data_IF_046570559863
#
_entry.id   IF_046570559863
#
_cell.length_a   1.000
_cell.length_b   1.000
_cell.length_c   1.000
_cell.angle_alpha   90.00
_cell.angle_beta   90.00
_cell.angle_gamma   90.00
#
_symmetry.space_group_name_H-M   'P 1'
#
loop_
_entity.id
_entity.type
_entity.pdbx_description
1 polymer ?
#
# COMPACT_ATOMS: atom_id res chain seq x y z
N UNK A 1 -16.06 52.71 -32.97
CA UNK A 1 -14.32 51.63 -32.07
C UNK A 1 -14.99 51.43 -30.78
N UNK A 2 -14.50 50.67 -30.41
CA UNK A 2 -14.96 49.45 -29.85
C UNK A 2 -15.60 49.13 -28.62
N UNK A 3 -16.73 48.13 -28.51
CA UNK A 3 -17.05 47.52 -27.35
C UNK A 3 -16.66 46.59 -26.81
N UNK A 4 -16.69 45.73 -26.20
CA UNK A 4 -16.39 44.44 -25.38
C UNK A 4 -17.05 44.41 -23.74
N UNK A 5 -18.03 43.94 -23.31
CA UNK A 5 -18.30 42.61 -23.29
C UNK A 5 -18.01 41.86 -21.90
N UNK A 6 -19.35 41.82 -20.91
CA UNK A 6 -19.47 41.20 -19.59
C UNK A 6 -18.60 39.54 -20.01
N UNK A 7 -17.60 39.41 -18.95
CA UNK A 7 -17.64 38.09 -18.64
C UNK A 7 -18.07 37.50 -17.74
N UNK A 8 -19.08 36.13 -18.03
CA UNK A 8 -19.57 35.74 -16.80
C UNK A 8 -18.54 34.77 -16.79
N UNK A 9 -18.37 34.70 -15.22
CA UNK A 9 -17.75 33.21 -14.64
C UNK A 9 -18.24 32.36 -14.93
N UNK A 10 -18.33 31.22 -15.84
CA UNK A 10 -19.47 30.03 -15.42
C UNK A 10 -17.77 29.38 -14.84
N UNK A 11 -18.23 28.88 -13.73
CA UNK A 11 -18.15 28.52 -12.29
C UNK A 11 -18.20 26.46 -12.86
N UNK A 12 -16.98 26.40 -13.86
CA UNK A 12 -17.09 24.96 -14.17
C UNK A 12 -16.83 23.56 -12.93
N UNK A 13 -18.56 23.22 -13.32
CA UNK A 13 -18.97 21.40 -12.74
C UNK A 13 -17.89 21.06 -11.63
N UNK A 14 -18.32 20.66 -10.85
CA UNK A 14 -17.61 20.23 -9.67
C UNK A 14 -18.30 18.44 -10.28
N UNK A 15 -17.49 17.72 -11.13
CA UNK A 15 -17.88 16.53 -11.42
C UNK A 15 -17.52 16.05 -10.33
N UNK A 16 -18.29 15.28 -9.28
CA UNK A 16 -18.09 14.32 -7.98
C UNK A 16 -18.48 12.98 -9.12
N UNK A 17 -17.30 12.40 -9.37
CA UNK A 17 -17.77 11.01 -9.82
C UNK A 17 -17.67 10.09 -8.56
N UNK A 18 -18.69 9.51 -7.79
CA UNK A 18 -19.11 8.36 -6.77
C UNK A 18 -18.68 7.27 -7.32
N UNK A 19 -17.63 7.00 -7.71
CA UNK A 19 -16.97 5.55 -8.31
C UNK A 19 -16.83 4.71 -7.58
N UNK A 20 -17.61 3.85 -7.22
CA UNK A 20 -16.45 2.26 -6.67
C UNK A 20 -15.71 1.90 -7.88
N UNK A 21 -14.54 2.84 -7.85
CA UNK A 21 -13.20 2.48 -8.78
C UNK A 21 -12.19 1.24 -7.87
N UNK A 22 -12.91 0.35 -8.86
CA UNK A 22 -12.19 -1.34 -8.58
C UNK A 22 -11.34 -0.34 -10.03
N UNK A 23 -9.71 -0.84 -8.91
CA UNK A 23 -8.65 -0.07 -9.66
C UNK A 23 -8.14 -1.69 -10.38
N UNK A 24 -8.76 -1.45 -11.62
CA UNK A 24 -8.40 -2.86 -12.59
C UNK A 24 -6.58 -2.52 -12.75
N UNK A 25 -5.47 -2.58 -12.77
CA UNK A 25 -4.44 -3.02 -13.47
C UNK A 25 -4.54 -2.95 -14.56
N UNK A 26 -4.07 -2.52 -15.71
CA UNK A 26 -4.14 -3.23 -17.34
C UNK A 26 -3.79 -4.44 -16.92
N UNK A 27 -4.69 -5.46 -17.50
CA UNK A 27 -3.52 -6.84 -17.32
C UNK A 27 -2.75 -6.67 -18.27
N UNK A 28 -1.78 -6.88 -18.00
CA UNK A 28 -0.73 -7.29 -18.79
C UNK A 28 -1.26 -8.56 -19.38
N UNK A 29 -1.81 -8.91 -20.70
CA UNK A 29 -2.30 -9.79 -20.89
C UNK A 29 -1.13 -10.56 -21.37
N UNK A 30 -0.97 -11.70 -20.70
CA UNK A 30 0.04 -12.77 -21.10
C UNK A 30 -0.76 -13.70 -21.96
N UNK A 31 -0.21 -13.14 -23.00
CA UNK A 31 -0.47 -14.45 -24.11
C UNK A 31 0.20 -15.54 -23.26
N UNK A 32 -0.51 -16.50 -22.90
CA UNK A 32 -0.90 -18.29 -22.82
C UNK A 32 -0.19 -18.60 -23.82
N UNK A 33 1.18 -18.99 -23.44
CA UNK A 33 1.96 -19.77 -24.85
C UNK A 33 1.64 -21.40 -23.94
N UNK A 34 0.79 -22.37 -24.00
CA UNK A 34 0.50 -23.40 -23.32
C UNK A 34 1.70 -23.95 -23.22
N UNK A 35 2.47 -23.81 -22.49
CA UNK A 35 3.43 -24.85 -22.26
C UNK A 35 3.05 -26.03 -20.96
N UNK A 36 3.03 -27.27 -21.60
CA UNK A 36 2.71 -28.46 -20.82
C UNK A 36 3.73 -28.81 -20.40
N UNK A 37 4.16 -29.36 -19.09
CA UNK A 37 4.54 -29.89 -18.05
C UNK A 37 4.37 -30.31 -16.91
N UNK A 38 4.09 -31.78 -16.89
CA UNK A 38 3.93 -32.59 -15.92
C UNK A 38 4.10 -32.54 -14.39
N UNK A 39 2.72 -33.19 -13.43
CA UNK A 39 3.42 -33.04 -12.23
C UNK A 39 4.27 -33.73 -11.20
N UNK A 40 4.90 -34.18 -10.34
CA UNK A 40 5.57 -34.71 -9.60
C UNK A 40 5.46 -34.00 -7.91
N UNK A 41 4.18 -34.99 -7.24
CA UNK A 41 4.17 -34.56 -5.86
C UNK A 41 5.43 -35.15 -5.15
N UNK A 42 5.80 -34.39 -3.66
CA UNK A 42 5.99 -34.71 -3.01
C UNK A 42 6.33 -34.16 -1.32
N UNK A 43 5.66 -34.42 -0.61
CA UNK A 43 5.88 -33.41 0.88
C UNK A 43 7.46 -33.67 1.40
N UNK A 44 6.65 -32.38 2.33
CA UNK A 44 7.34 -32.25 3.92
C UNK A 44 7.66 -31.32 4.38
N UNK A 45 6.66 -30.95 5.70
CA UNK A 45 7.00 -30.46 6.66
C UNK A 45 8.82 -29.99 7.91
N UNK A 46 8.77 -28.54 7.70
CA UNK A 46 9.82 -28.44 8.65
C UNK A 46 9.73 -26.62 8.56
N UNK A 47 9.83 -26.40 9.97
CA UNK A 47 9.93 -25.30 10.97
C UNK A 47 11.10 -24.24 10.76
N UNK A 48 11.10 -22.89 9.96
CA UNK A 48 12.41 -22.57 9.59
C UNK A 48 11.96 -21.02 9.71
N UNK A 49 12.62 -20.55 10.58
CA UNK A 49 13.05 -18.83 10.82
C UNK A 49 13.41 -18.13 9.55
N UNK A 50 12.91 -17.32 8.83
CA UNK A 50 12.57 -16.77 7.52
C UNK A 50 13.42 -15.66 7.14
N UNK A 51 14.54 -15.53 8.04
CA UNK A 51 15.19 -14.45 7.22
C UNK A 51 15.97 -14.23 6.28
N UNK A 52 14.98 -13.91 5.23
CA UNK A 52 15.35 -13.72 3.90
C UNK A 52 16.80 -13.43 3.36
N UNK A 53 17.41 -14.36 3.12
CA UNK A 53 18.80 -14.12 2.37
C UNK A 53 18.57 -13.69 0.69
N UNK A 54 18.75 -12.93 -0.14
CA UNK A 54 18.22 -12.29 -1.64
C UNK A 54 18.97 -13.74 -2.34
N UNK A 55 18.92 -14.79 -2.60
CA UNK A 55 19.36 -15.41 -3.70
C UNK A 55 18.19 -15.05 -5.13
N UNK A 56 19.18 -14.43 -6.39
CA UNK A 56 18.65 -14.27 -7.53
C UNK A 56 17.70 -14.95 -8.05
N UNK A 57 16.76 -15.44 -7.82
CA UNK A 57 16.00 -16.36 -8.95
C UNK A 57 14.62 -16.36 -8.58
N UNK A 58 13.79 -15.20 -8.62
CA UNK A 58 12.31 -15.64 -8.73
C UNK A 58 11.99 -16.02 -10.04
N UNK A 59 11.02 -17.41 -10.22
CA UNK A 59 9.97 -17.51 -10.90
C UNK A 59 9.30 -16.88 -11.75
N UNK A 60 9.53 -16.18 -12.91
CA UNK A 60 8.35 -15.25 -13.84
C UNK A 60 7.47 -16.63 -14.02
N UNK A 61 6.73 -16.86 -13.01
CA UNK A 61 5.38 -17.28 -13.31
C UNK A 61 4.32 -16.59 -13.23
N UNK A 62 3.69 -16.44 -14.02
CA UNK A 62 2.42 -16.53 -14.71
C UNK A 62 1.55 -15.22 -13.92
N UNK A 63 1.34 -14.31 -14.71
CA UNK A 63 0.26 -13.16 -14.41
C UNK A 63 -0.45 -12.40 -13.23
N UNK A 64 0.32 -13.15 -12.15
CA UNK A 64 0.22 -12.59 -10.99
C UNK A 64 0.43 -11.41 -10.03
N UNK A 65 -0.36 -10.43 -10.23
CA UNK A 65 -0.10 -9.03 -9.57
C UNK A 65 0.96 -8.92 -7.70
N UNK A 66 1.14 -8.15 -8.25
CA UNK A 66 2.45 -8.18 -6.76
C UNK A 66 1.96 -6.77 -6.22
N UNK A 67 0.76 -6.97 -4.96
CA UNK A 67 0.74 -5.54 -4.24
C UNK A 67 1.11 -5.74 -3.06
N UNK A 68 1.96 -4.90 -2.96
CA UNK A 68 2.77 -4.44 -1.93
C UNK A 68 1.55 -3.01 -0.76
N UNK A 69 1.49 -3.76 0.41
CA UNK A 69 0.88 -2.62 1.68
C UNK A 69 1.60 -2.19 2.71
N UNK A 70 2.00 -0.85 2.83
CA UNK A 70 2.88 -0.60 3.85
C UNK A 70 2.15 -0.69 5.61
N UNK A 71 2.49 -1.41 6.17
CA UNK A 71 1.79 -1.58 7.73
C UNK A 71 2.50 -1.31 8.85
N UNK A 72 1.60 -0.65 9.31
CA UNK A 72 2.39 0.54 10.63
C UNK A 72 0.95 0.14 11.88
N UNK A 73 0.82 0.45 12.88
CA UNK A 73 -0.09 0.12 14.21
C UNK A 73 -1.23 1.57 13.59
N UNK A 74 -1.38 1.89 12.75
CA UNK A 74 -2.21 3.09 12.73
C UNK A 74 -3.19 2.95 12.18
N UNK A 75 -4.30 3.17 12.14
CA UNK A 75 -5.78 2.85 11.55
C UNK A 75 -5.74 3.18 10.24
N UNK A 76 -4.99 4.12 9.74
CA UNK A 76 -4.68 4.41 8.01
C UNK A 76 -4.05 3.32 7.56
N UNK A 77 -3.05 2.81 7.70
CA UNK A 77 -2.55 1.35 7.41
C UNK A 77 -3.46 0.60 7.28
N UNK A 78 -4.28 0.10 8.54
CA UNK A 78 -5.13 -0.97 8.69
C UNK A 78 -6.40 -0.39 7.68
N UNK A 79 -6.84 0.83 7.26
CA UNK A 79 -7.69 1.02 6.52
C UNK A 79 -7.26 0.84 5.06
N UNK A 80 -6.22 1.14 4.67
CA UNK A 80 -5.44 1.15 3.48
C UNK A 80 -5.52 -0.90 3.06
N UNK A 81 -4.71 -1.60 3.93
CA UNK A 81 -4.74 -3.14 4.03
C UNK A 81 -6.27 -3.76 3.68
N UNK A 82 -7.56 -2.96 4.17
CA UNK A 82 -8.96 -3.66 3.77
C UNK A 82 -9.46 -3.08 2.82
N UNK A 83 -9.50 -1.86 2.46
CA UNK A 83 -9.17 -1.69 1.11
C UNK A 83 -8.78 -2.41 -0.42
N UNK A 84 -7.27 -2.88 0.03
CA UNK A 84 -6.55 -3.51 -1.05
C UNK A 84 -7.48 -4.84 -1.08
N UNK A 85 -7.76 -5.42 0.00
CA UNK A 85 -8.42 -6.90 0.27
C UNK A 85 -9.80 -7.19 -0.57
N UNK A 86 -10.19 -6.20 -0.91
CA UNK A 86 -11.74 -5.97 -0.79
C UNK A 86 -12.08 -5.52 -2.32
N UNK A 87 -10.95 -4.37 -2.63
CA UNK A 87 -10.97 -3.82 -4.42
C UNK A 87 -9.93 -4.24 -5.12
N UNK A 88 -8.37 -4.96 -4.76
CA UNK A 88 -7.60 -5.14 -5.36
C UNK A 88 -6.94 -6.47 -5.73
N UNK A 89 -7.28 -6.60 -5.15
CA UNK A 89 -6.48 -8.31 -4.91
C UNK A 89 -7.76 -9.42 -5.59
N UNK A 90 -6.77 -9.97 -6.10
CA UNK A 90 -7.46 -11.21 -6.70
C UNK A 90 -6.87 -12.46 -6.88
N UNK A 91 -7.46 -13.75 -6.96
CA UNK A 91 -7.14 -15.05 -6.60
C UNK A 91 -5.82 -15.37 -7.43
N UNK A 92 -4.80 -15.59 -7.50
CA UNK A 92 -3.06 -15.81 -7.81
C UNK A 92 -2.03 -14.85 -7.25
N UNK A 93 -3.28 -13.41 -6.74
CA UNK A 93 -2.48 -12.37 -6.63
C UNK A 93 -1.32 -12.54 -5.27
N UNK A 94 -0.11 -12.01 -5.37
CA UNK A 94 0.88 -11.77 -4.02
C UNK A 94 0.56 -10.48 -3.08
N UNK A 95 0.38 -10.70 -2.11
CA UNK A 95 0.29 -9.48 -0.85
C UNK A 95 1.50 -9.65 -0.16
N UNK A 96 2.24 -8.41 -0.46
CA UNK A 96 3.41 -8.11 0.25
C UNK A 96 2.91 -7.03 1.39
N UNK A 97 3.39 -7.73 3.09
CA UNK A 97 3.14 -6.74 4.18
C UNK A 97 4.30 -5.93 3.92
N UNK A 98 4.83 -4.44 4.21
CA UNK A 98 5.90 -4.27 3.81
C UNK A 98 6.08 -3.03 5.82
N UNK A 99 6.78 -3.68 6.83
CA UNK A 99 6.72 -3.15 8.00
C UNK A 99 7.95 -1.97 7.65
N UNK A 100 7.56 -0.96 8.25
CA UNK A 100 8.90 0.16 8.61
C UNK A 100 8.84 0.25 10.23
N UNK A 101 9.81 -0.12 11.09
CA UNK A 101 10.32 0.23 12.33
C UNK A 101 10.50 1.71 12.38
N UNK A 102 9.92 2.32 13.63
CA UNK A 102 10.31 3.52 14.03
C UNK A 102 10.91 3.24 14.74
N UNK A 103 12.08 3.68 14.69
CA UNK A 103 13.20 4.41 15.39
C UNK A 103 12.90 5.68 16.13
N UNK A 104 11.71 6.39 15.90
CA UNK A 104 11.76 7.49 16.69
C UNK A 104 10.77 6.95 18.27
N UNK A 105 11.23 6.62 19.29
CA UNK A 105 10.99 7.23 20.77
C UNK A 105 11.58 6.06 21.97
N UNK A 106 12.23 6.85 22.26
CA UNK A 106 13.35 6.57 23.35
C UNK A 106 14.31 5.27 23.64
N UNK A 107 15.86 5.86 23.18
CA UNK A 107 17.07 5.23 23.84
C UNK A 107 16.62 4.42 25.27
N UNK A 108 15.85 3.20 25.15
CA UNK A 108 15.31 2.25 26.01
C UNK A 108 14.48 1.30 25.51
N UNK A 109 14.28 0.97 24.44
CA UNK A 109 13.67 -0.09 23.90
C UNK A 109 14.80 -0.70 23.11
N UNK A 110 15.18 -1.77 23.70
CA UNK A 110 16.12 -3.27 23.03
C UNK A 110 15.70 -3.42 21.77
N UNK A 111 16.42 -3.54 20.54
CA UNK A 111 16.22 -4.37 19.41
C UNK A 111 15.38 -4.94 19.21
N UNK A 112 15.54 -6.29 19.98
CA UNK A 112 14.23 -7.34 20.01
C UNK A 112 13.31 -7.09 20.50
N UNK A 113 12.72 -6.02 21.62
CA UNK A 113 11.22 -5.52 21.60
C UNK A 113 10.61 -4.86 20.49
N UNK A 114 11.81 -4.07 19.43
CA UNK A 114 11.02 -3.68 18.12
C UNK A 114 10.86 -4.36 17.62
N UNK A 115 11.64 -5.68 17.40
CA UNK A 115 11.38 -7.01 16.47
C UNK A 115 10.48 -7.62 16.77
N UNK A 116 10.33 -7.76 17.97
CA UNK A 116 8.45 -8.70 18.68
C UNK A 116 7.99 -8.03 18.11
N UNK A 117 7.56 -6.72 18.43
CA UNK A 117 6.00 -5.76 18.06
C UNK A 117 6.05 -5.29 16.57
N UNK A 118 7.13 -5.69 15.83
CA UNK A 118 6.82 -5.75 14.42
C UNK A 118 6.27 -7.00 13.63
N UNK A 119 7.23 -8.47 14.59
CA UNK A 119 6.75 -9.39 14.31
C UNK A 119 5.43 -10.24 14.67
N UNK A 120 4.73 -9.31 15.99
CA UNK A 120 3.69 -9.21 16.03
C UNK A 120 2.61 -8.72 15.14
N UNK A 121 2.56 -7.68 14.85
CA UNK A 121 2.00 -6.79 13.75
C UNK A 121 1.98 -7.35 12.52
N UNK A 122 2.92 -8.20 11.69
CA UNK A 122 3.06 -8.73 10.69
C UNK A 122 2.44 -10.09 10.55
N UNK A 123 2.32 -11.05 11.71
CA UNK A 123 1.75 -11.94 12.10
C UNK A 123 0.53 -11.76 11.84
N UNK A 124 -0.23 -10.93 12.90
CA UNK A 124 -1.27 -10.80 12.82
C UNK A 124 -2.27 -10.19 11.99
N UNK A 125 -1.78 -9.29 10.87
CA UNK A 125 -1.93 -8.62 9.90
C UNK A 125 -1.82 -10.11 8.84
N UNK A 126 -1.09 -10.88 8.54
CA UNK A 126 -0.87 -11.82 7.28
C UNK A 126 -2.01 -12.88 7.57
N UNK A 127 -2.24 -13.23 9.21
CA UNK A 127 -3.55 -14.34 9.33
C UNK A 127 -4.90 -13.00 8.97
N UNK A 128 -5.14 -12.40 9.03
CA UNK A 128 -6.01 -11.33 8.56
C UNK A 128 -6.17 -11.50 7.09
N UNK A 129 -5.27 -11.22 5.93
CA UNK A 129 -5.34 -11.32 4.79
C UNK A 129 -5.63 -12.67 4.44
N UNK A 130 -4.75 -13.77 5.17
CA UNK A 130 -5.27 -15.19 4.61
C UNK A 130 -7.01 -16.13 5.38
N UNK A 131 -7.23 -15.41 6.79
CA UNK A 131 -8.62 -15.08 6.51
C UNK A 131 -9.60 -14.74 5.55
N UNK A 132 -9.24 -13.45 5.21
CA UNK A 132 -10.41 -12.83 4.00
C UNK A 132 -10.09 -13.31 2.73
N UNK A 133 -9.18 -14.11 2.30
CA UNK A 133 -8.02 -14.33 1.03
C UNK A 133 -7.68 -15.54 1.36
N UNK A 134 -8.08 -16.92 1.47
CA UNK A 134 -6.78 -18.11 1.99
C UNK A 134 -6.65 -18.22 0.12
N UNK A 135 -7.21 -17.56 -1.18
CA UNK A 135 -6.27 -18.08 -2.31
C UNK A 135 -4.99 -17.34 -2.87
N UNK A 136 -4.90 -16.54 -1.88
CA UNK A 136 -3.84 -15.43 -2.45
C UNK A 136 -2.34 -16.00 -1.41
N UNK A 137 -1.13 -15.47 -1.99
CA UNK A 137 0.25 -15.66 -1.38
C UNK A 137 0.51 -14.37 -0.66
N UNK A 138 1.02 -14.55 0.59
CA UNK A 138 0.93 -13.64 2.05
C UNK A 138 2.77 -13.42 2.12
N UNK A 139 3.30 -13.17 1.58
CA UNK A 139 4.78 -12.16 1.67
C UNK A 139 5.08 -11.52 2.60
N UNK A 140 5.73 -11.33 4.15
CA UNK A 140 6.02 -10.42 5.04
C UNK A 140 7.21 -9.89 4.96
N UNK A 141 7.54 -8.23 5.03
CA UNK A 141 8.89 -7.28 4.89
C UNK A 141 9.42 -6.56 5.37
N UNK A 142 10.69 -6.54 6.65
CA UNK A 142 10.67 -5.59 7.20
C UNK A 142 12.08 -4.95 6.46
N UNK A 143 12.08 -3.49 6.28
CA UNK A 143 12.82 -2.50 5.82
C UNK A 143 13.44 -1.31 7.03
N UNK A 144 14.40 -1.54 7.23
CA UNK A 144 14.93 -0.43 8.18
C UNK A 144 15.56 0.85 7.65
N UNK A 145 15.50 1.85 7.62
CA UNK A 145 16.24 3.22 8.03
C UNK A 145 15.62 4.66 8.28
N UNK A 146 15.71 5.52 7.95
CA UNK A 146 15.85 6.82 8.29
C UNK A 146 14.61 7.79 7.49
N UNK A 147 15.04 7.57 6.40
CA UNK A 147 13.95 7.87 5.14
C UNK A 147 13.21 6.86 4.34
N UNK A 148 11.83 6.51 5.27
CA UNK A 148 10.73 5.56 4.87
C UNK A 148 10.84 5.72 3.80
N UNK A 149 10.37 6.95 2.66
CA UNK A 149 9.83 7.18 2.02
C UNK A 149 10.65 6.42 0.46
N UNK A 150 11.99 6.40 0.88
CA UNK A 150 13.42 6.31 -0.42
C UNK A 150 13.33 4.47 -0.39
N UNK A 151 13.06 4.06 1.32
CA UNK A 151 12.81 2.47 1.50
C UNK A 151 12.02 2.16 0.77
N UNK A 152 10.61 2.43 1.02
CA UNK A 152 9.50 1.89 0.50
C UNK A 152 9.49 1.71 -1.37
N UNK A 153 10.16 2.95 -1.88
CA UNK A 153 10.07 3.17 -3.31
C UNK A 153 11.32 2.04 -4.10
N UNK A 154 12.01 1.76 -3.31
CA UNK A 154 13.11 0.86 -3.49
C UNK A 154 12.72 -0.65 -2.94
N UNK A 155 12.29 -0.58 -2.13
CA UNK A 155 11.67 -2.31 -1.57
C UNK A 155 10.65 -2.52 -2.48
N UNK A 156 9.67 -1.59 -3.46
CA UNK A 156 8.74 -1.61 -4.61
C UNK A 156 9.21 -2.01 -5.66
N UNK A 157 10.72 -1.45 -5.96
CA UNK A 157 11.25 -1.81 -7.30
C UNK A 157 12.37 -2.59 -7.35
N UNK A 158 12.37 -3.54 -6.15
CA UNK A 158 13.05 -4.70 -6.11
C UNK A 158 12.44 -5.67 -6.17
N UNK A 159 11.56 -5.82 -5.55
CA UNK A 159 9.89 -7.15 -5.58
C UNK A 159 9.40 -6.74 -6.55
N UNK A 160 9.31 -5.98 -7.40
CA UNK A 160 8.81 -5.68 -9.04
C UNK A 160 7.34 -6.14 -8.52
N UNK A 161 7.13 -4.65 -7.73
CA UNK A 161 5.45 -4.59 -7.15
C UNK A 161 5.03 -3.70 -8.44
N UNK A 162 3.53 -4.30 -8.79
CA UNK A 162 3.09 -3.55 -9.74
C UNK A 162 2.05 -2.49 -8.90
N UNK A 163 1.48 -2.88 -7.95
CA UNK A 163 0.85 -1.88 -7.20
C UNK A 163 1.32 -1.75 -5.70
N UNK A 164 1.40 -0.56 -5.28
CA UNK A 164 1.48 0.19 -4.11
C UNK A 164 0.76 0.75 -3.35
N UNK A 165 0.09 0.25 -2.15
CA UNK A 165 -1.22 0.93 -1.35
C UNK A 165 -0.42 1.53 -0.23
N UNK A 166 -0.75 2.66 0.46
CA UNK A 166 -0.13 3.39 1.23
C UNK A 166 -1.07 4.03 1.99
N UNK A 167 -1.49 3.65 3.36
CA UNK A 167 -2.05 4.27 4.61
C UNK A 167 -2.14 6.24 4.23
N UNK A 168 -2.67 7.06 4.35
CA UNK A 168 -3.15 8.09 4.21
C UNK A 168 -4.25 8.94 5.26
N UNK A 169 -3.00 9.22 6.33
CA UNK A 169 -3.81 10.33 7.17
C UNK A 169 -4.27 11.41 6.96
N UNK A 170 -5.58 11.40 7.63
CA UNK A 170 -6.56 12.49 7.55
C UNK A 170 -5.71 13.58 8.60
N UNK A 171 -5.04 14.54 8.19
CA UNK A 171 -4.94 15.51 9.08
C UNK A 171 -6.17 16.19 9.53
N UNK A 172 -6.25 16.63 10.60
CA UNK A 172 -7.49 17.40 11.60
C UNK A 172 -7.47 18.61 10.78
N UNK A 173 -8.96 19.32 10.65
CA UNK A 173 -8.84 20.43 10.16
C UNK A 173 -8.84 21.68 11.04
N UNK A 174 -8.51 21.01 12.49
CA UNK A 174 -8.00 21.67 13.53
C UNK A 174 -5.96 21.71 13.12
N UNK A 175 -5.64 20.97 13.07
CA UNK A 175 -4.07 21.05 12.67
C UNK A 175 -3.84 21.65 11.06
N UNK A 176 -4.76 21.57 10.14
CA UNK A 176 -4.79 22.15 9.14
C UNK A 176 -4.78 23.63 9.01
N UNK A 177 -5.46 24.25 10.08
CA UNK A 177 -5.73 25.73 10.49
C UNK A 177 -4.63 26.13 11.37
N UNK A 178 -3.58 25.13 12.53
CA UNK A 178 -2.95 25.79 12.59
C UNK A 178 -1.27 25.89 12.14
N UNK A 179 -1.36 24.95 11.04
CA UNK A 179 -0.35 24.86 10.08
C UNK A 179 -0.60 25.99 8.66
N UNK A 180 -1.56 26.54 8.70
CA UNK A 180 -1.51 28.12 8.07
C UNK A 180 -0.51 28.95 8.97
N UNK A 181 -0.65 29.24 10.02
CA UNK A 181 -0.16 29.95 10.73
C UNK A 181 0.77 29.55 11.17
N UNK A 182 1.59 28.30 11.00
CA UNK A 182 3.19 27.92 11.60
C UNK A 182 3.27 27.87 10.37
N UNK A 183 4.48 28.22 9.87
CA UNK A 183 4.73 28.42 8.16
C UNK A 183 5.35 27.30 7.80
N UNK A 184 5.11 26.15 8.40
CA UNK A 184 5.52 24.48 7.94
C UNK A 184 4.34 23.57 7.14
N UNK A 185 4.51 23.63 6.19
CA UNK A 185 3.82 22.98 5.05
C UNK A 185 4.03 21.75 4.76
N UNK A 186 4.38 20.82 6.46
CA UNK A 186 4.40 19.24 6.20
C UNK A 186 3.25 18.48 5.58
N UNK A 187 2.70 18.80 4.57
CA UNK A 187 2.06 17.60 3.86
C UNK A 187 2.91 16.21 3.90
N UNK A 188 2.18 15.47 4.19
CA UNK A 188 2.08 13.88 4.44
C UNK A 188 3.32 13.43 3.65
N UNK A 189 4.25 14.32 3.42
CA UNK A 189 5.80 13.98 2.99
C UNK A 189 6.40 12.57 2.23
N UNK A 190 5.80 11.61 3.41
CA UNK A 190 6.38 9.81 2.98
C UNK A 190 5.26 9.68 1.94
N UNK A 191 3.53 10.06 1.54
CA UNK A 191 3.21 9.28 0.66
C UNK A 191 3.20 10.14 -0.55
N UNK A 192 3.22 11.22 -0.57
CA UNK A 192 3.37 12.05 -1.49
C UNK A 192 5.45 12.14 -2.15
N UNK A 193 5.89 11.83 -1.51
CA UNK A 193 7.19 11.17 -1.96
C UNK A 193 6.74 9.96 -2.73
N UNK A 194 6.04 8.72 -1.95
CA UNK A 194 6.40 7.14 -2.60
C UNK A 194 5.16 7.63 -3.82
N UNK A 195 4.50 8.50 -4.11
CA UNK A 195 3.51 8.70 -5.11
C UNK A 195 4.39 9.08 -6.46
N UNK A 196 5.29 10.13 -6.35
CA UNK A 196 6.03 10.65 -6.97
C UNK A 196 7.31 10.22 -7.45
N UNK A 197 7.72 9.33 -6.57
CA UNK A 197 9.01 8.13 -6.83
C UNK A 197 8.86 6.97 -7.29
N UNK A 198 7.73 6.23 -7.15
CA UNK A 198 7.55 4.73 -7.38
C UNK A 198 7.47 4.15 -8.44
N UNK A 199 8.20 3.46 -9.26
CA UNK A 199 8.48 2.86 -10.51
C UNK A 199 7.21 2.10 -10.48
N UNK A 200 5.54 1.93 -9.54
CA UNK A 200 4.71 1.60 -9.83
C UNK A 200 3.36 2.18 -9.72
N UNK A 201 1.94 1.44 -10.21
CA UNK A 201 0.97 2.52 -9.64
C UNK A 201 0.81 2.49 -8.31
N UNK A 202 0.56 3.69 -7.66
CA UNK A 202 0.52 4.03 -6.45
C UNK A 202 -0.85 4.62 -6.52
N UNK A 203 -1.44 4.07 -4.75
CA UNK A 203 -2.72 4.58 -4.61
C UNK A 203 -2.34 4.81 -2.58
N UNK A 204 -2.61 5.64 -2.64
CA UNK A 204 -3.35 6.50 -1.59
C UNK A 204 -4.76 6.20 -0.65
N UNK A 205 -4.78 5.66 0.26
CA UNK A 205 -5.88 5.61 0.75
C UNK A 205 -6.33 5.86 2.40
N UNK A 206 -7.18 6.61 2.26
CA UNK A 206 -8.28 7.76 2.93
C UNK A 206 -9.42 7.08 3.42
N UNK A 207 -9.52 6.79 4.98
CA UNK A 207 -10.72 6.59 5.59
C UNK A 207 -11.89 8.27 5.14
N UNK A 208 -12.99 8.10 4.96
CA UNK A 208 -13.33 8.99 4.89
C UNK A 208 -14.44 9.10 6.22
N UNK A 209 -14.71 10.16 7.16
CA UNK A 209 -15.53 10.00 8.71
C UNK A 209 -16.68 9.59 7.87
N UNK A 210 -17.55 8.78 9.02
CA UNK A 210 -19.05 8.40 8.46
C UNK A 210 -19.85 9.81 8.86
N UNK A 211 -20.75 10.11 7.58
CA UNK A 211 -22.08 10.32 7.64
C UNK A 211 -22.95 9.31 6.63
N UNK A 212 -23.74 8.84 8.22
CA UNK A 212 -25.05 7.99 7.97
C UNK A 212 -24.29 6.63 6.46
N UNK A 213 -23.40 6.48 5.60
CA UNK A 213 -23.66 5.32 5.35
C UNK A 213 -22.07 4.24 5.77
N UNK A 214 -21.71 3.25 4.68
CA UNK A 214 -20.85 2.35 5.55
C UNK A 214 -18.94 2.80 4.57
N UNK A 215 -18.70 2.57 5.56
CA UNK A 215 -17.37 2.81 5.84
C UNK A 215 -16.24 3.06 4.32
N UNK A 216 -16.43 4.33 4.06
CA UNK A 216 -15.54 5.02 2.64
C UNK A 216 -15.00 5.37 2.84
N UNK A 217 -13.97 5.06 1.83
CA UNK A 217 -12.39 5.20 1.48
C UNK A 217 -12.59 6.10 -0.17
N UNK A 218 -11.54 7.44 0.53
CA UNK A 218 -10.92 8.34 -0.34
C UNK A 218 -9.93 7.94 -1.47
N UNK A 219 -9.46 7.55 -2.34
CA UNK A 219 -8.27 7.42 -3.17
C UNK A 219 -7.47 8.21 -3.70
N UNK A 220 -6.30 8.83 -3.83
CA UNK A 220 -5.18 9.70 -4.16
C UNK A 220 -4.46 9.01 -4.80
#
# INVERSE_FOLDING_TARGET
>A
MPGWCRSHVATHIRVRARSHVRVRLPSRQCKKTAGFIKAEEKSVFSHEVDEFSFNSYLPESECADRVMVVVDSSPEAKGALEWALSHTVQSQDTIILLHLPNKNVNMFITNGEIDQRAYDLLHSTKIMCQLKRPEVQVETAVREGTKKGALVVEAAKRLRVSLLVLGHKKQSFLRRLQMIWASNKTRNRFVDYCTQNANCMTIAVRRKNKTGNKDSVSIT
#
